data_IF_582238955927
#
_entry.id   IF_582238955927
#
_cell.length_a   1.000
_cell.length_b   1.000
_cell.length_c   1.000
_cell.angle_alpha   90.00
_cell.angle_beta   90.00
_cell.angle_gamma   90.00
#
_symmetry.space_group_name_H-M   'P 1'
#
loop_
_entity.id
_entity.type
_entity.pdbx_description
1 polymer ?
#
# COMPACT_ATOMS: atom_id res chain seq x y z
N UNK A 1 -14.51 21.52 -59.83
CA UNK A 1 -14.57 19.90 -58.66
C UNK A 1 -13.73 19.53 -57.83
N UNK A 2 -14.38 19.70 -56.37
CA UNK A 2 -13.31 20.08 -55.19
C UNK A 2 -14.72 19.50 -54.16
N UNK A 3 -14.65 18.27 -53.79
CA UNK A 3 -15.51 18.11 -52.76
C UNK A 3 -15.02 16.09 -52.28
N UNK A 4 -13.75 16.39 -51.69
CA UNK A 4 -13.61 14.78 -51.59
C UNK A 4 -12.46 14.42 -50.21
N UNK A 5 -12.30 15.84 -49.22
CA UNK A 5 -11.81 15.78 -47.78
C UNK A 5 -12.48 15.68 -46.56
N UNK A 6 -13.88 15.60 -46.66
CA UNK A 6 -14.63 15.60 -45.02
C UNK A 6 -14.78 14.48 -44.67
N UNK A 7 -15.04 13.43 -45.23
CA UNK A 7 -15.15 11.82 -45.08
C UNK A 7 -14.11 11.34 -44.10
N UNK A 8 -12.71 11.84 -44.37
CA UNK A 8 -11.73 10.71 -43.70
C UNK A 8 -11.60 11.14 -42.64
N UNK A 9 -11.83 12.38 -42.07
CA UNK A 9 -11.29 13.20 -40.66
C UNK A 9 -12.49 12.70 -39.50
N UNK A 10 -13.84 12.76 -40.10
CA UNK A 10 -14.35 11.83 -39.20
C UNK A 10 -14.52 10.46 -38.92
N UNK A 11 -13.72 9.39 -39.50
CA UNK A 11 -13.86 8.21 -39.45
C UNK A 11 -12.45 8.17 -38.25
N UNK A 12 -11.43 9.28 -38.35
CA UNK A 12 -10.34 9.37 -37.31
C UNK A 12 -10.41 9.59 -35.85
N UNK A 13 -11.83 10.43 -36.12
CA UNK A 13 -12.28 11.12 -34.67
C UNK A 13 -12.96 9.64 -33.94
N UNK A 14 -13.60 8.79 -34.61
CA UNK A 14 -14.55 7.95 -33.90
C UNK A 14 -13.46 6.49 -33.40
N UNK A 15 -12.18 6.73 -34.20
CA UNK A 15 -11.14 5.66 -33.31
C UNK A 15 -10.85 5.84 -32.44
N UNK A 16 -10.63 7.12 -32.47
CA UNK A 16 -9.77 7.87 -31.02
C UNK A 16 -10.66 7.75 -30.12
N UNK A 17 -11.80 7.98 -29.85
CA UNK A 17 -12.96 8.07 -28.48
C UNK A 17 -13.16 6.40 -28.27
N UNK A 18 -12.97 5.84 -28.79
CA UNK A 18 -12.75 4.38 -28.48
C UNK A 18 -11.73 3.67 -27.63
N UNK A 19 -10.56 4.29 -27.90
CA UNK A 19 -9.20 4.25 -27.12
C UNK A 19 -9.43 4.86 -25.46
N UNK A 20 -9.97 5.51 -25.33
CA UNK A 20 -10.02 6.55 -24.09
C UNK A 20 -10.62 6.03 -23.19
N UNK A 21 -11.86 4.93 -23.69
CA UNK A 21 -12.50 3.94 -22.57
C UNK A 21 -11.45 3.00 -21.83
N UNK A 22 -10.44 3.83 -21.20
CA UNK A 22 -9.55 2.85 -20.26
C UNK A 22 -10.15 2.41 -19.47
N UNK A 23 -10.53 0.77 -19.56
CA UNK A 23 -11.23 0.09 -18.46
C UNK A 23 -10.63 1.01 -17.29
N UNK A 24 -11.70 1.41 -16.27
CA UNK A 24 -11.66 1.42 -15.29
C UNK A 24 -12.19 0.29 -14.41
N UNK A 25 -10.44 -0.38 -14.31
CA UNK A 25 -10.73 -2.06 -13.39
C UNK A 25 -11.57 -1.80 -12.18
N UNK A 26 -12.93 -1.77 -12.04
CA UNK A 26 -13.19 -1.92 -11.30
C UNK A 26 -13.43 -3.72 -10.32
N UNK A 27 -12.34 -2.84 -9.17
CA UNK A 27 -11.87 -4.35 -8.53
C UNK A 27 -12.70 -4.68 -7.80
N UNK A 28 -13.23 -5.95 -8.41
CA UNK A 28 -14.35 -7.08 -7.96
C UNK A 28 -13.83 -7.37 -6.48
N UNK A 29 -14.98 -7.81 -5.80
CA UNK A 29 -14.68 -7.93 -4.52
C UNK A 29 -14.37 -9.37 -4.65
N UNK A 30 -13.04 -9.68 -4.11
CA UNK A 30 -11.92 -10.94 -3.69
C UNK A 30 -12.67 -11.39 -2.65
N UNK A 31 -13.50 -12.07 -2.42
CA UNK A 31 -13.68 -12.87 -1.39
C UNK A 31 -13.00 -14.35 -0.53
N UNK A 32 -12.46 -14.50 0.02
CA UNK A 32 -11.67 -15.40 0.53
C UNK A 32 -12.14 -16.02 1.18
N UNK A 33 -12.67 -17.64 1.27
CA UNK A 33 -13.38 -18.48 2.04
C UNK A 33 -12.47 -18.72 3.29
N UNK A 34 -13.12 -18.23 4.93
CA UNK A 34 -12.51 -18.87 6.12
C UNK A 34 -12.63 -20.29 6.60
N UNK A 35 -12.31 -21.15 6.56
CA UNK A 35 -12.61 -22.65 7.01
C UNK A 35 -12.56 -22.63 8.69
N UNK A 36 -13.83 -23.01 9.19
CA UNK A 36 -13.89 -23.21 10.90
C UNK A 36 -14.71 -24.59 10.77
N UNK A 37 -14.27 -25.37 11.95
CA UNK A 37 -14.60 -26.50 11.87
C UNK A 37 -15.82 -26.34 13.11
N UNK A 38 -16.30 -25.24 13.79
CA UNK A 38 -16.89 -25.08 15.22
C UNK A 38 -18.38 -24.45 14.43
N UNK A 39 -18.54 -23.88 13.61
CA UNK A 39 -19.81 -23.46 12.98
C UNK A 39 -20.18 -23.77 11.02
N UNK A 40 -21.32 -24.47 11.22
CA UNK A 40 -21.38 -24.58 9.98
C UNK A 40 -21.87 -23.61 8.80
N UNK A 41 -21.75 -22.21 9.19
CA UNK A 41 -22.24 -21.30 8.34
C UNK A 41 -20.33 -21.34 7.52
N UNK A 42 -21.07 -20.38 6.35
CA UNK A 42 -19.73 -19.41 5.15
C UNK A 42 -19.62 -18.47 5.81
N UNK A 43 -17.86 -18.26 6.06
CA UNK A 43 -17.29 -17.43 6.30
C UNK A 43 -16.62 -16.80 5.27
N UNK A 44 -16.47 -15.37 5.02
CA UNK A 44 -15.29 -14.63 3.72
C UNK A 44 -14.87 -13.72 4.62
N UNK A 45 -13.78 -12.95 4.10
CA UNK A 45 -13.54 -11.79 4.39
C UNK A 45 -13.09 -11.46 2.69
N UNK A 46 -13.02 -9.51 2.06
CA UNK A 46 -12.63 -9.61 1.38
C UNK A 46 -11.34 -8.63 1.29
N UNK A 47 -10.74 -10.03 0.56
CA UNK A 47 -9.04 -9.05 0.24
C UNK A 47 -8.93 -7.84 -0.47
N UNK A 48 -9.50 -7.40 -1.50
CA UNK A 48 -9.43 -6.26 -1.84
C UNK A 48 -9.75 -4.93 -1.51
N UNK A 49 -10.23 -4.90 0.15
CA UNK A 49 -10.81 -3.89 0.53
C UNK A 49 -9.89 -4.14 1.91
N UNK A 50 -8.78 -4.59 2.38
CA UNK A 50 -8.17 -4.38 3.27
C UNK A 50 -7.38 -3.37 3.64
N UNK A 51 -7.63 -2.49 4.91
CA UNK A 51 -6.73 -1.50 4.99
C UNK A 51 -6.22 -1.31 6.11
N UNK A 52 -4.74 -1.72 6.02
CA UNK A 52 -3.90 -2.03 7.20
C UNK A 52 -3.40 -0.33 7.80
N UNK A 53 -3.36 -0.64 8.82
CA UNK A 53 -2.09 0.93 9.87
C UNK A 53 -1.62 0.25 10.94
N UNK A 54 -0.50 0.43 11.03
CA UNK A 54 0.15 -0.16 12.44
C UNK A 54 -0.05 -1.41 12.52
N UNK A 55 -0.54 -1.93 14.09
CA UNK A 55 -1.15 -3.10 13.85
C UNK A 55 -2.60 -3.58 14.13
N UNK A 56 -3.26 -2.18 13.29
CA UNK A 56 -4.56 -2.53 12.93
C UNK A 56 -4.88 -3.16 11.60
N UNK A 57 -5.55 -3.96 11.21
CA UNK A 57 -6.36 -4.18 9.85
C UNK A 57 -7.83 -4.15 9.73
N UNK A 58 -8.70 -3.12 9.22
CA UNK A 58 -9.84 -3.16 9.09
C UNK A 58 -10.06 -3.77 7.62
N UNK A 59 -11.22 -4.92 7.90
CA UNK A 59 -11.53 -5.47 6.65
C UNK A 59 -13.28 -5.59 7.14
N UNK A 60 -13.92 -6.20 5.22
CA UNK A 60 -15.28 -6.84 5.56
C UNK A 60 -15.43 -7.95 5.43
N UNK A 61 -16.13 -8.57 6.63
CA UNK A 61 -16.56 -9.93 6.64
C UNK A 61 -17.93 -10.22 5.96
N UNK A 62 -17.99 -11.41 5.30
CA UNK A 62 -19.12 -11.75 4.95
C UNK A 62 -19.79 -13.01 5.67
N UNK A 63 -20.64 -13.45 5.92
CA UNK A 63 -21.62 -14.52 6.24
C UNK A 63 -22.70 -14.65 5.61
N UNK A 64 -22.69 -15.81 5.07
CA UNK A 64 -23.56 -16.65 4.68
C UNK A 64 -24.18 -17.76 5.67
N UNK A 65 -25.74 -17.75 6.17
CA UNK A 65 -25.95 -18.68 6.97
C UNK A 65 -26.34 -20.04 6.10
N UNK A 66 -26.01 -21.22 6.97
CA UNK A 66 -26.76 -22.36 6.21
C UNK A 66 -28.39 -22.42 6.69
N UNK A 67 -28.67 -22.22 7.75
CA UNK A 67 -30.04 -21.89 8.12
C UNK A 67 -30.16 -20.08 8.19
N UNK A 68 -31.53 -19.58 7.41
CA UNK A 68 -31.43 -18.20 7.29
C UNK A 68 -31.94 -17.85 9.36
N UNK A 69 -30.97 -16.30 9.73
CA UNK A 69 -31.45 -16.23 11.49
C UNK A 69 -32.53 -15.09 11.64
N UNK A 70 -33.27 -15.36 12.25
CA UNK A 70 -34.73 -14.39 12.73
C UNK A 70 -33.51 -12.88 13.21
N UNK A 71 -34.44 -12.01 13.02
CA UNK A 71 -33.56 -10.70 13.12
C UNK A 71 -35.06 -9.70 13.06
N UNK A 72 -35.24 -8.87 14.26
CA UNK A 72 -37.12 -8.69 14.05
C UNK A 72 -37.64 -9.34 13.67
N UNK A 73 -38.46 -8.60 12.59
CA UNK A 73 -39.70 -9.06 11.58
C UNK A 73 -39.31 -9.85 10.24
N UNK A 74 -37.76 -10.26 10.41
CA UNK A 74 -37.29 -10.90 8.82
C UNK A 74 -36.50 -12.26 9.53
N UNK A 75 -36.40 -12.86 8.50
CA UNK A 75 -35.28 -13.55 8.41
C UNK A 75 -33.99 -13.42 7.46
N UNK A 76 -32.82 -13.55 8.01
CA UNK A 76 -31.45 -12.85 7.28
C UNK A 76 -30.73 -14.33 6.84
N UNK A 77 -30.79 -14.08 5.28
CA UNK A 77 -29.70 -15.60 5.04
C UNK A 77 -28.00 -14.66 4.65
N UNK A 78 -27.85 -13.76 4.92
CA UNK A 78 -26.77 -13.23 4.79
C UNK A 78 -26.25 -11.97 5.34
N UNK A 79 -25.15 -11.97 6.10
CA UNK A 79 -24.81 -10.26 6.45
C UNK A 79 -23.26 -9.74 5.76
N UNK A 80 -23.13 -9.07 6.04
CA UNK A 80 -21.61 -8.25 5.68
C UNK A 80 -21.28 -7.13 7.28
N UNK A 81 -20.36 -7.40 7.73
CA UNK A 81 -19.89 -6.87 8.75
C UNK A 81 -18.34 -5.82 8.35
N UNK A 82 -18.44 -4.83 8.69
CA UNK A 82 -17.42 -4.44 8.92
C UNK A 82 -16.68 -4.01 10.10
N UNK A 83 -15.18 -4.52 9.66
CA UNK A 83 -14.78 -4.99 11.60
C UNK A 83 -13.19 -4.57 11.62
N UNK A 84 -12.48 -4.27 12.75
CA UNK A 84 -11.53 -3.98 12.96
C UNK A 84 -10.82 -4.79 13.80
N UNK A 85 -9.49 -5.33 13.69
CA UNK A 85 -8.82 -6.36 14.69
C UNK A 85 -7.32 -5.17 14.71
N UNK A 86 -7.23 -5.24 15.89
CA UNK A 86 -6.19 -5.05 16.42
C UNK A 86 -5.20 -6.01 16.81
N UNK A 87 -3.78 -6.25 16.17
CA UNK A 87 -3.31 -7.70 16.28
C UNK A 87 -2.33 -7.84 17.54
N UNK A 88 -2.05 -6.75 18.15
CA UNK A 88 -0.88 -6.78 18.99
C UNK A 88 -1.83 -7.07 20.43
N UNK A 89 -3.24 -6.42 20.62
CA UNK A 89 -3.58 -6.28 21.89
C UNK A 89 -4.50 -7.66 21.86
N UNK A 90 -4.74 -8.45 20.59
CA UNK A 90 -5.86 -9.34 20.32
C UNK A 90 -7.69 -8.75 20.73
N UNK A 91 -7.78 -7.53 20.31
CA UNK A 91 -9.06 -6.88 20.02
C UNK A 91 -9.60 -6.94 18.82
N UNK A 92 -11.05 -6.77 19.01
CA UNK A 92 -12.60 -6.78 17.68
C UNK A 92 -13.49 -5.79 18.11
N UNK A 93 -13.40 -5.26 16.99
CA UNK A 93 -14.45 -4.02 16.79
C UNK A 93 -15.43 -3.81 15.68
N UNK A 94 -16.66 -3.98 16.36
CA UNK A 94 -17.58 -4.23 15.25
C UNK A 94 -17.76 -2.23 14.71
N UNK A 95 -17.50 -2.36 13.19
CA UNK A 95 -17.42 -0.51 13.27
C UNK A 95 -19.10 -0.34 12.24
N UNK A 96 -19.51 -1.41 11.13
CA UNK A 96 -21.01 -1.48 10.69
C UNK A 96 -21.58 -2.75 10.13
N UNK A 97 -22.61 -2.78 9.86
CA UNK A 97 -23.15 -4.48 9.84
C UNK A 97 -24.10 -4.29 8.58
N UNK A 98 -24.12 -4.90 7.35
CA UNK A 98 -25.58 -5.25 6.59
C UNK A 98 -25.78 -6.51 6.55
N UNK A 99 -27.56 -6.47 6.55
CA UNK A 99 -28.65 -7.19 6.83
C UNK A 99 -29.10 -7.64 5.27
N UNK A 100 -28.91 -9.01 4.87
CA UNK A 100 -29.72 -9.55 3.43
C UNK A 100 -30.83 -10.12 3.76
N UNK A 101 -31.88 -10.14 3.32
CA UNK A 101 -33.47 -11.14 3.56
C UNK A 101 -32.37 -12.44 2.67
N UNK A 102 -33.44 -13.70 2.30
CA UNK A 102 -32.72 -14.42 1.41
C UNK A 102 -33.94 -14.13 0.20
N UNK A 103 -34.05 -13.21 0.31
CA UNK A 103 -34.51 -12.64 -1.53
C UNK A 103 -33.58 -11.85 -2.20
N UNK A 104 -32.23 -11.57 -1.69
CA UNK A 104 -30.67 -10.77 -1.55
C UNK A 104 -31.30 -9.52 -1.25
N UNK A 105 -32.39 -8.52 -1.09
CA UNK A 105 -32.77 -7.41 -0.57
C UNK A 105 -31.47 -7.00 0.92
N UNK A 106 -31.36 -5.72 1.04
CA UNK A 106 -30.59 -4.89 2.21
C UNK A 106 -32.27 -4.96 3.06
N UNK A 107 -32.30 -5.29 4.46
CA UNK A 107 -33.01 -4.95 5.17
C UNK A 107 -32.50 -3.95 6.13
N UNK A 108 -31.31 -4.13 6.67
CA UNK A 108 -30.25 -3.36 7.42
C UNK A 108 -29.58 -2.74 7.11
N UNK A 109 -29.07 -1.10 7.14
CA UNK A 109 -27.61 -0.99 7.62
C UNK A 109 -27.71 -0.36 8.64
N UNK A 110 -26.80 -0.42 9.74
CA UNK A 110 -26.60 -0.12 11.09
C UNK A 110 -25.03 0.25 10.87
N UNK A 111 -24.87 2.02 10.99
CA UNK A 111 -23.59 2.48 10.87
C UNK A 111 -23.86 2.69 12.37
N UNK A 112 -22.95 1.52 13.28
CA UNK A 112 -22.68 1.53 14.44
C UNK A 112 -21.82 2.72 14.66
N UNK A 113 -22.52 3.12 16.02
CA UNK A 113 -21.90 4.50 16.38
C UNK A 113 -20.43 3.00 17.45
N UNK A 114 -19.18 3.33 16.25
CA UNK A 114 -17.96 2.54 16.92
C UNK A 114 -18.08 2.21 18.49
N UNK A 115 -18.49 0.63 18.80
CA UNK A 115 -18.40 0.49 19.87
C UNK A 115 -16.90 0.01 20.69
N UNK A 116 -16.77 -0.35 22.08
CA UNK A 116 -15.99 -0.45 22.24
C UNK A 116 -14.88 -1.84 22.04
N UNK A 117 -13.45 -1.74 21.52
CA UNK A 117 -13.10 -2.70 21.38
C UNK A 117 -13.15 -4.30 22.45
N UNK A 118 -13.66 -5.48 21.96
CA UNK A 118 -13.91 -6.64 22.75
C UNK A 118 -12.65 -7.15 22.75
N UNK A 119 -12.15 -8.20 23.59
CA UNK A 119 -11.11 -9.04 23.34
C UNK A 119 -11.24 -10.40 22.64
N UNK A 120 -10.72 -10.80 21.63
CA UNK A 120 -10.55 -12.04 20.84
C UNK A 120 -10.70 -13.66 21.71
N UNK A 121 -11.75 -14.13 21.81
CA UNK A 121 -11.67 -15.77 22.55
C UNK A 121 -10.79 -16.75 22.12
N UNK A 122 -9.55 -17.22 22.51
CA UNK A 122 -9.13 -18.53 21.89
C UNK A 122 -10.08 -19.29 21.43
N UNK A 123 -9.83 -20.21 20.53
CA UNK A 123 -10.67 -20.85 19.33
C UNK A 123 -12.12 -20.33 19.08
N UNK A 124 -12.12 -19.04 19.11
CA UNK A 124 -13.82 -18.79 18.38
C UNK A 124 -13.29 -18.39 17.38
N UNK A 125 -14.29 -18.14 15.96
CA UNK A 125 -14.93 -17.25 15.33
C UNK A 125 -13.68 -15.85 15.04
N UNK A 126 -13.87 -15.32 16.06
CA UNK A 126 -12.64 -14.06 15.86
C UNK A 126 -11.35 -14.69 15.91
N UNK A 127 -10.93 -15.16 16.78
CA UNK A 127 -9.38 -15.94 16.35
C UNK A 127 -8.98 -16.88 15.31
N UNK A 128 -9.72 -17.08 14.81
CA UNK A 128 -9.69 -17.28 13.76
C UNK A 128 -9.77 -16.42 12.23
N UNK A 129 -10.24 -15.51 12.50
CA UNK A 129 -9.70 -14.19 11.39
C UNK A 129 -9.15 -13.66 12.35
N UNK A 130 -8.74 -13.55 13.10
CA UNK A 130 -7.47 -12.84 13.96
C UNK A 130 -5.99 -13.41 12.83
N UNK A 131 -5.67 -14.91 13.39
CA UNK A 131 -4.99 -15.68 12.76
C UNK A 131 -4.30 -15.63 11.56
N UNK A 132 -5.86 -15.37 10.44
CA UNK A 132 -5.86 -15.28 9.43
C UNK A 132 -5.23 -13.84 8.25
N UNK A 133 -5.44 -12.67 9.46
CA UNK A 133 -5.26 -11.77 8.93
C UNK A 133 -3.92 -10.75 9.55
N UNK A 134 -4.00 -11.09 10.72
CA UNK A 134 -3.24 -10.48 11.38
C UNK A 134 -1.67 -10.80 10.97
N UNK A 135 -1.54 -11.76 10.38
CA UNK A 135 -0.17 -12.56 9.32
C UNK A 135 0.12 -11.55 8.08
N UNK A 136 -1.18 -11.05 7.71
CA UNK A 136 -1.11 -9.76 6.62
C UNK A 136 -0.46 -8.78 6.89
N UNK A 137 -0.56 -8.31 8.49
CA UNK A 137 -0.17 -7.09 9.11
C UNK A 137 1.23 -7.31 9.14
N UNK A 138 1.69 -8.78 10.03
CA UNK A 138 3.21 -8.86 10.24
C UNK A 138 4.47 -8.85 9.03
N UNK A 139 3.72 -9.28 7.88
CA UNK A 139 4.17 -9.65 6.71
C UNK A 139 4.47 -7.91 5.78
N UNK A 140 3.39 -7.01 5.98
CA UNK A 140 3.55 -5.82 5.74
C UNK A 140 4.65 -4.82 6.30
N UNK A 141 4.17 -4.93 8.14
CA UNK A 141 5.58 -4.66 9.07
C UNK A 141 7.02 -4.88 8.27
N UNK A 142 7.33 -6.60 7.85
CA UNK A 142 8.57 -6.74 7.63
C UNK A 142 8.59 -6.34 6.47
N UNK A 143 7.75 -6.15 5.43
CA UNK A 143 8.45 -5.87 4.50
C UNK A 143 8.47 -3.73 4.06
N UNK A 144 8.20 -3.22 5.29
CA UNK A 144 8.43 -1.77 5.28
C UNK A 144 9.46 -1.89 6.11
N UNK A 145 10.07 -2.13 7.18
CA UNK A 145 10.98 -2.46 7.53
C UNK A 145 12.41 -2.71 6.40
N UNK A 146 12.27 -3.78 5.85
CA UNK A 146 12.73 -4.11 5.01
C UNK A 146 13.25 -3.22 4.02
N UNK A 147 12.29 -2.33 3.18
CA UNK A 147 12.65 -1.24 2.65
C UNK A 147 13.44 -0.10 3.38
N UNK A 148 13.10 -0.02 4.61
CA UNK A 148 13.67 1.23 5.36
C UNK A 148 15.39 0.73 5.56
N UNK A 149 15.11 -0.34 5.71
CA UNK A 149 16.43 -0.33 6.02
C UNK A 149 17.66 -0.44 4.01
N UNK A 150 17.07 -1.09 3.47
CA UNK A 150 17.81 -1.07 2.13
C UNK A 150 18.24 0.62 1.89
N UNK A 151 16.63 1.25 2.17
CA UNK A 151 16.72 2.96 2.36
C UNK A 151 17.86 3.57 2.54
N UNK A 152 18.19 3.15 4.22
CA UNK A 152 19.15 3.73 5.15
C UNK A 152 20.43 3.32 4.42
N UNK A 153 20.81 2.21 4.21
CA UNK A 153 22.11 1.51 3.45
C UNK A 153 22.28 2.61 1.89
N UNK A 154 21.42 2.23 0.99
CA UNK A 154 21.58 2.84 0.23
C UNK A 154 22.28 4.75 0.31
N UNK A 155 21.30 5.29 1.21
CA UNK A 155 21.57 6.57 1.75
C UNK A 155 23.25 7.17 2.51
N UNK A 156 23.42 5.55 3.23
CA UNK A 156 24.40 5.76 3.51
C UNK A 156 25.74 5.44 2.65
N UNK A 157 26.07 5.00 1.59
CA UNK A 157 26.49 4.65 0.59
C UNK A 157 26.71 5.71 0.11
N UNK A 158 25.81 6.53 -0.88
CA UNK A 158 25.77 7.75 -1.08
C UNK A 158 26.54 8.57 -0.54
N UNK A 159 26.02 8.80 0.64
CA UNK A 159 26.98 9.57 1.85
C UNK A 159 28.33 9.47 1.95
N UNK A 160 29.01 8.17 2.36
CA UNK A 160 30.13 7.73 1.82
C UNK A 160 30.83 7.94 0.18
N UNK A 161 30.06 7.73 -0.76
CA UNK A 161 30.77 8.10 -2.01
C UNK A 161 30.94 9.83 -1.78
N UNK A 162 30.09 10.19 -1.69
CA UNK A 162 30.23 11.95 -1.95
C UNK A 162 31.45 12.55 -0.75
N UNK A 163 31.51 12.02 0.43
CA UNK A 163 32.75 11.88 1.24
C UNK A 163 33.85 11.60 0.74
N UNK A 164 34.29 10.07 0.11
CA UNK A 164 35.47 9.61 -0.79
C UNK A 164 35.82 10.58 -1.56
N UNK A 165 34.32 11.20 -2.65
CA UNK A 165 35.18 12.29 -3.86
C UNK A 165 35.09 13.27 -3.61
N UNK A 166 34.77 13.83 -2.17
CA UNK A 166 35.23 15.30 -1.65
C UNK A 166 36.88 15.16 -1.38
N UNK A 167 37.04 14.17 -0.77
CA UNK A 167 38.15 14.21 -0.18
C UNK A 167 39.31 13.55 -1.48
N UNK A 168 38.99 12.88 -2.01
CA UNK A 168 39.88 12.86 -3.59
C UNK A 168 40.19 13.91 -4.35
N UNK A 169 38.88 14.97 -3.86
CA UNK A 169 39.16 16.23 -4.94
C UNK A 169 40.15 17.21 -3.89
N UNK A 170 39.84 17.22 -2.78
CA UNK A 170 40.69 17.95 -1.50
C UNK A 170 42.27 17.61 -1.88
N UNK A 171 42.20 16.24 -1.85
CA UNK A 171 44.35 15.87 -1.81
C UNK A 171 44.51 16.03 -3.00
N UNK A 172 44.26 15.69 -4.15
CA UNK A 172 44.21 16.83 -5.75
C UNK A 172 44.75 18.15 -5.95
N UNK A 173 44.05 18.93 -5.18
CA UNK A 173 43.94 19.98 -5.37
C UNK A 173 45.49 20.75 -4.09
N UNK A 174 45.18 19.74 -3.12
CA UNK A 174 46.71 20.25 -2.16
C UNK A 174 47.88 19.86 -2.95
N UNK A 175 48.17 18.52 -3.51
CA UNK A 175 49.14 18.03 -4.39
C UNK A 175 49.40 18.85 -5.46
N UNK A 176 48.97 19.71 -6.42
CA UNK A 176 48.63 20.88 -7.29
C UNK A 176 49.40 21.66 -6.59
N UNK A 177 49.10 22.30 -5.42
CA UNK A 177 50.11 23.92 -4.89
C UNK A 177 51.34 23.11 -4.61
N UNK A 178 51.88 22.45 -4.57
CA UNK A 178 53.08 22.16 -3.43
C UNK A 178 54.35 21.74 -4.74
N UNK A 179 54.01 21.67 -6.23
CA UNK A 179 54.87 21.75 -7.35
C UNK A 179 55.58 22.92 -6.78
N UNK A 180 57.02 23.03 -7.00
CA UNK A 180 57.89 23.96 -6.89
C UNK A 180 58.22 24.71 -7.81
N UNK A 181 57.40 26.05 -8.23
CA UNK A 181 57.88 27.09 -9.00
C UNK A 181 59.41 26.97 -9.45
N UNK A 182 59.85 26.44 -10.27
CA UNK A 182 60.89 26.75 -10.82
C UNK A 182 62.02 28.22 -10.51
N UNK A 183 63.62 27.71 -10.00
CA UNK A 183 63.62 28.49 -9.58
C UNK A 183 64.07 29.77 -10.35
N UNK A 184 64.03 31.16 -10.17
CA UNK A 184 63.78 32.55 -11.34
C UNK A 184 65.89 32.03 -11.17
N UNK A 185 66.05 32.41 -12.74
CA UNK A 185 67.39 32.65 -13.24
C UNK A 185 67.86 33.62 -12.45
N UNK A 186 69.25 34.12 -12.06
CA UNK A 186 69.77 35.49 -11.36
C UNK A 186 69.81 36.36 -12.03
N UNK A 187 69.44 37.36 -11.44
CA UNK A 187 69.62 38.46 -12.46
C UNK A 187 71.13 38.82 -12.86
N UNK A 188 70.80 38.93 -14.14
CA UNK A 188 71.64 39.35 -15.39
C UNK A 188 72.54 40.74 -14.78
N UNK A 189 73.58 41.29 -13.95
CA UNK A 189 74.16 42.70 -13.52
C UNK A 189 75.18 42.72 -15.13
N UNK A 190 74.91 42.90 -16.02
CA UNK A 190 75.72 43.73 -17.14
C UNK A 190 75.31 45.22 -17.08
N UNK A 191 76.12 45.83 -16.49
CA UNK A 191 75.55 47.15 -16.49
C UNK A 191 77.20 47.76 -17.37
N UNK A 192 77.17 48.16 -18.68
CA UNK A 192 78.06 49.10 -18.93
C UNK A 192 78.17 49.88 -18.54
N UNK A 193 79.69 50.55 -18.01
CA UNK A 193 80.56 52.01 -17.85
C UNK A 193 80.51 52.73 -18.74
N UNK A 194 79.80 53.83 -19.01
CA UNK A 194 80.61 54.80 -20.35
C UNK A 194 80.89 56.17 -19.04
#
# INVERSE_FOLDING_TARGET
MANGQSRTKRALLLILTCLTAASSVATAAEWVKIHTAADPNLYFYDRSKLFLNDDEITYWKKVIFITPQPFKDKLIASALYRERIHCSEHTLKLISYLLYTPAGELFEYAPTKEGDPAPIIPDSLGDVFEKALCTLVRQKHEEDRQRAEAKAKAEAAEKMAAEEEARLKAEAEATAATNPQPAAPPPDTSAPQH
#
